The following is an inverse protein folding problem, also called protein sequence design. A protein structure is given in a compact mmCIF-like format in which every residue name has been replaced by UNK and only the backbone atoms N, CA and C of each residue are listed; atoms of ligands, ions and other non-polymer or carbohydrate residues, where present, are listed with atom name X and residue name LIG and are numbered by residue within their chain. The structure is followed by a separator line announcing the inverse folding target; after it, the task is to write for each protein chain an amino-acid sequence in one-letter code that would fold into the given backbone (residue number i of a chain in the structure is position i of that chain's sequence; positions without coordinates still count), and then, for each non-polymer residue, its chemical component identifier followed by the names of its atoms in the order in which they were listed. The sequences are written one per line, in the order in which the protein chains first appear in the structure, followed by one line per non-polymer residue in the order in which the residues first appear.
data_IF_793606183251
#
_entry.id   IF_793606183251
#
_cell.length_a   1.000
_cell.length_b   1.000
_cell.length_c   1.000
_cell.angle_alpha   90.00
_cell.angle_beta   90.00
_cell.angle_gamma   90.00
#
_symmetry.space_group_name_H-M   'P 1'
#
loop_
_entity.id
_entity.type
_entity.pdbx_description
1 polymer ?
#
# COMPACT_ATOMS: atom_id res chain seq x y z
N UNK A 1 -54.13 41.27 56.26
CA UNK A 1 -53.70 42.32 55.59
C UNK A 1 -52.63 41.78 55.03
N UNK A 2 -52.31 41.57 53.58
CA UNK A 2 -53.16 41.75 52.61
C UNK A 2 -52.11 40.45 51.66
N UNK A 3 -53.57 40.00 51.11
CA UNK A 3 -53.41 38.51 49.79
C UNK A 3 -52.33 39.34 48.87
N UNK A 4 -51.97 38.17 48.15
CA UNK A 4 -51.72 38.53 46.61
C UNK A 4 -51.16 37.28 46.30
N UNK A 5 -52.95 36.75 45.16
CA UNK A 5 -52.51 36.24 44.04
C UNK A 5 -51.77 36.12 42.70
N UNK A 6 -51.14 34.97 42.75
CA UNK A 6 -50.76 35.13 41.35
C UNK A 6 -51.39 33.76 40.51
N UNK A 7 -52.03 33.96 39.31
CA UNK A 7 -52.80 32.88 38.54
C UNK A 7 -51.70 32.34 37.30
N UNK A 8 -51.90 31.00 37.73
CA UNK A 8 -50.86 29.90 37.13
C UNK A 8 -52.04 29.03 36.37
N UNK A 9 -52.05 29.46 35.14
CA UNK A 9 -53.38 28.51 34.12
C UNK A 9 -52.04 27.81 33.21
N UNK A 10 -52.17 26.68 33.73
CA UNK A 10 -51.42 25.92 32.73
C UNK A 10 -51.79 24.99 31.88
N UNK A 11 -51.95 25.63 30.66
CA UNK A 11 -52.90 25.20 29.23
C UNK A 11 -51.54 23.89 28.73
N UNK A 12 -51.86 22.75 29.03
CA UNK A 12 -51.73 21.33 28.33
C UNK A 12 -52.17 21.63 26.68
N UNK A 13 -51.30 21.95 25.97
CA UNK A 13 -51.15 21.31 24.92
C UNK A 13 -51.23 20.18 24.49
N UNK A 14 -52.42 19.33 24.21
CA UNK A 14 -52.51 18.18 23.64
C UNK A 14 -52.30 18.23 22.38
N UNK A 15 -51.20 17.21 21.37
CA UNK A 15 -50.27 16.83 20.32
C UNK A 15 -51.49 16.29 19.44
N UNK A 16 -52.13 16.46 18.46
CA UNK A 16 -52.28 15.57 17.78
C UNK A 16 -51.83 14.31 17.31
N UNK A 17 -52.84 12.97 17.31
CA UNK A 17 -52.30 11.57 17.08
C UNK A 17 -51.69 11.34 16.13
N UNK A 18 -52.22 12.00 15.03
CA UNK A 18 -51.28 12.35 13.92
C UNK A 18 -49.79 13.08 13.79
N UNK A 19 -49.84 13.79 14.41
CA UNK A 19 -48.24 14.40 14.63
C UNK A 19 -47.44 13.37 15.65
N UNK A 20 -47.92 12.77 16.10
CA UNK A 20 -46.99 11.58 17.08
C UNK A 20 -47.24 10.66 15.89
N UNK A 21 -48.01 10.22 15.61
CA UNK A 21 -47.83 8.90 14.33
C UNK A 21 -46.25 9.76 12.93
N UNK A 22 -46.76 10.77 12.84
CA UNK A 22 -45.83 11.62 11.72
C UNK A 22 -44.28 11.32 12.51
N UNK A 23 -44.20 11.84 13.37
CA UNK A 23 -42.77 11.81 14.30
C UNK A 23 -42.37 10.61 14.68
N UNK A 24 -43.01 9.65 14.94
CA UNK A 24 -41.78 7.99 14.96
C UNK A 24 -42.20 7.73 13.76
N UNK A 25 -42.77 7.91 12.73
CA UNK A 25 -42.58 7.29 11.46
C UNK A 25 -40.94 7.76 10.73
N UNK A 26 -40.90 8.85 11.32
CA UNK A 26 -39.59 10.14 10.99
C UNK A 26 -38.72 9.65 11.73
N UNK A 27 -38.35 9.03 12.91
CA UNK A 27 -37.57 8.62 13.77
C UNK A 27 -37.27 7.50 13.55
N UNK A 28 -38.26 6.68 13.41
CA UNK A 28 -37.88 4.99 12.95
C UNK A 28 -36.92 5.18 11.27
N UNK A 29 -37.48 5.80 10.47
CA UNK A 29 -36.52 5.87 8.91
C UNK A 29 -35.01 6.72 9.35
N UNK A 30 -35.12 7.28 10.25
CA UNK A 30 -33.64 7.86 10.97
C UNK A 30 -32.93 6.94 11.62
N UNK A 31 -33.57 6.17 12.28
CA UNK A 31 -33.25 4.99 13.40
C UNK A 31 -32.26 3.96 12.37
N UNK A 32 -32.67 3.67 11.11
CA UNK A 32 -32.38 2.54 10.31
C UNK A 32 -31.24 3.54 9.04
N UNK A 33 -32.05 4.29 8.96
CA UNK A 33 -30.54 4.87 8.08
C UNK A 33 -29.32 5.36 9.05
N UNK A 34 -29.34 5.73 10.43
CA UNK A 34 -28.18 5.69 11.11
C UNK A 34 -27.64 4.61 11.67
N UNK A 35 -28.42 3.17 11.73
CA UNK A 35 -27.38 2.28 11.76
C UNK A 35 -27.13 1.23 10.53
N UNK A 36 -27.60 2.26 9.35
CA UNK A 36 -27.25 1.35 8.06
C UNK A 36 -25.97 1.80 7.74
N UNK A 37 -25.26 3.06 8.39
CA UNK A 37 -24.00 3.50 8.64
C UNK A 37 -23.39 2.67 9.78
N UNK A 38 -22.72 1.60 9.82
CA UNK A 38 -21.73 1.38 10.77
C UNK A 38 -20.62 1.83 10.93
N UNK A 39 -20.07 2.78 11.40
CA UNK A 39 -19.29 3.21 11.61
C UNK A 39 -17.44 2.70 10.78
N UNK A 40 -17.87 1.53 10.99
CA UNK A 40 -16.50 0.71 10.31
C UNK A 40 -16.09 0.32 8.99
N UNK A 41 -17.48 0.43 8.21
CA UNK A 41 -17.66 0.31 7.27
C UNK A 41 -17.87 1.62 5.97
N UNK A 42 -18.30 2.62 6.82
CA UNK A 42 -18.39 3.79 5.91
C UNK A 42 -16.96 3.67 5.94
N UNK A 43 -15.76 3.84 6.67
CA UNK A 43 -14.11 4.04 6.40
C UNK A 43 -13.90 3.88 4.70
N UNK A 44 -14.39 2.79 4.01
CA UNK A 44 -14.54 2.47 3.13
C UNK A 44 -15.12 3.74 1.83
N UNK A 45 -15.84 4.46 1.88
CA UNK A 45 -16.73 5.71 1.46
C UNK A 45 -15.34 6.60 1.00
N UNK A 46 -14.65 6.85 1.76
CA UNK A 46 -13.32 7.83 1.59
C UNK A 46 -12.42 7.61 0.87
N UNK A 47 -12.19 8.45 -0.25
CA UNK A 47 -10.69 8.37 -0.62
C UNK A 47 -10.36 9.55 -1.16
N UNK A 48 -8.60 9.87 -0.50
CA UNK A 48 -7.83 11.07 -0.98
C UNK A 48 -7.18 10.43 -2.16
N UNK A 49 -6.65 11.50 -2.96
CA UNK A 49 -6.25 11.33 -3.74
C UNK A 49 -5.21 12.22 -3.98
N UNK A 50 -3.63 10.93 -4.20
CA UNK A 50 -2.03 11.72 -3.73
C UNK A 50 -1.76 12.00 -5.67
N UNK A 51 -1.22 12.78 -5.28
CA UNK A 51 -0.45 13.51 -6.48
C UNK A 51 1.10 13.29 -6.43
N UNK A 52 1.54 12.54 -7.41
CA UNK A 52 2.74 11.59 -6.67
C UNK A 52 4.02 11.89 -8.13
N UNK A 53 5.19 12.70 -7.33
CA UNK A 53 6.07 13.20 -8.28
C UNK A 53 5.86 14.15 -8.74
N UNK A 54 7.46 14.72 -10.03
CA UNK A 54 7.20 15.81 -10.28
C UNK A 54 5.96 16.29 -11.53
N UNK A 55 5.10 15.06 -12.10
CA UNK A 55 4.50 15.09 -12.93
C UNK A 55 2.98 15.10 -12.30
N UNK A 56 3.21 14.99 -10.72
CA UNK A 56 1.69 15.14 -9.78
C UNK A 56 0.52 13.70 -10.45
N UNK A 57 1.30 12.66 -10.41
CA UNK A 57 0.48 11.47 -11.27
C UNK A 57 -0.24 10.94 -10.17
N UNK A 58 -2.06 11.11 -10.64
CA UNK A 58 -3.05 10.94 -9.59
C UNK A 58 -2.92 9.59 -9.22
N UNK A 59 -2.94 8.89 -8.22
CA UNK A 59 -3.35 7.70 -6.92
C UNK A 59 -4.16 8.18 -5.77
N UNK A 60 -5.59 6.99 -5.98
CA UNK A 60 -7.09 7.03 -5.47
C UNK A 60 -6.35 6.21 -4.02
N UNK A 61 -6.34 6.78 -2.85
CA UNK A 61 -6.46 5.67 -1.90
C UNK A 61 -7.77 5.57 -1.33
N UNK A 62 -7.92 4.89 -0.54
CA UNK A 62 -9.07 4.48 0.73
C UNK A 62 -8.82 4.78 2.15
N UNK A 63 -9.58 5.43 2.72
CA UNK A 63 -9.03 6.15 3.72
C UNK A 63 -8.87 4.89 4.75
N UNK A 64 -10.18 3.83 4.67
CA UNK A 64 -10.18 2.63 5.60
C UNK A 64 -9.12 1.81 5.52
N UNK A 65 -8.85 1.70 4.44
CA UNK A 65 -7.54 0.44 3.16
C UNK A 65 -6.13 1.16 4.35
N UNK A 66 -5.65 2.77 4.73
CA UNK A 66 -4.83 3.16 4.89
C UNK A 66 -4.96 3.13 6.45
N UNK A 67 -5.62 2.95 7.10
CA UNK A 67 -5.87 3.06 8.76
C UNK A 67 -5.40 1.64 9.09
N UNK A 68 -6.26 0.72 8.32
CA UNK A 68 -5.97 -0.40 8.42
C UNK A 68 -4.58 -1.33 8.77
N UNK A 69 -4.22 -0.97 7.06
CA UNK A 69 -2.39 -1.54 7.23
C UNK A 69 -1.76 -0.54 7.61
N UNK A 70 -1.73 1.03 7.69
CA UNK A 70 -0.89 1.45 7.97
C UNK A 70 -1.24 2.94 9.11
N UNK A 71 -1.92 2.53 10.01
CA UNK A 71 -1.96 3.33 11.07
C UNK A 71 -1.48 4.48 11.44
N UNK A 72 -0.37 4.45 11.63
CA UNK A 72 0.74 5.38 12.11
C UNK A 72 0.86 6.72 10.66
N UNK A 73 0.88 6.00 9.51
CA UNK A 73 1.41 6.62 8.60
C UNK A 73 0.03 7.35 7.69
N UNK A 74 -1.16 6.99 7.95
CA UNK A 74 -2.73 7.43 8.16
C UNK A 74 -2.86 8.97 8.68
N UNK A 75 -2.55 8.42 10.09
CA UNK A 75 -2.59 9.68 10.65
C UNK A 75 -1.47 10.50 10.43
N UNK A 76 -0.54 10.39 10.06
CA UNK A 76 0.29 11.34 9.41
C UNK A 76 0.25 12.01 8.07
N UNK A 77 -0.95 11.36 7.47
CA UNK A 77 -0.93 11.67 6.10
C UNK A 77 -2.50 12.65 6.25
N UNK A 78 -3.44 11.94 6.68
CA UNK A 78 -4.37 12.52 6.92
C UNK A 78 -4.79 13.43 7.76
N UNK A 79 -4.06 13.43 8.94
CA UNK A 79 -4.08 14.22 10.34
C UNK A 79 -5.41 14.03 11.04
N UNK A 80 -4.61 13.97 12.74
CA UNK A 80 -5.45 13.26 13.39
C UNK A 80 -7.23 13.90 14.03
N UNK A 81 -7.30 15.12 12.93
CA UNK A 81 -8.95 15.71 13.06
C UNK A 81 -9.48 14.75 11.98
N UNK A 82 -9.18 14.26 11.23
CA UNK A 82 -9.76 13.09 10.27
C UNK A 82 -9.79 11.74 10.86
N UNK A 83 -9.30 11.45 11.47
CA UNK A 83 -8.93 9.98 12.05
C UNK A 83 -10.43 9.54 13.16
N UNK A 84 -10.90 11.22 13.70
CA UNK A 84 -11.92 11.71 14.75
C UNK A 84 -13.07 11.49 14.00
N UNK A 85 -12.82 12.18 12.62
CA UNK A 85 -14.40 12.34 11.89
C UNK A 85 -14.18 12.30 10.29
N UNK A 86 -14.40 11.59 9.65
CA UNK A 86 -14.41 10.86 8.20
C UNK A 86 -14.79 11.64 7.21
N UNK A 87 -16.24 12.34 8.10
CA UNK A 87 -17.65 12.94 7.29
C UNK A 87 -16.51 14.29 6.55
N UNK A 88 -15.44 14.46 7.32
CA UNK A 88 -14.34 15.91 6.70
C UNK A 88 -13.31 15.47 5.94
N UNK A 89 -13.22 14.56 4.94
CA UNK A 89 -12.85 14.01 3.72
C UNK A 89 -13.10 14.41 2.68
N UNK A 90 -14.44 14.57 2.65
CA UNK A 90 -14.47 15.10 0.64
C UNK A 90 -13.58 15.57 0.00
N UNK A 91 -13.67 15.13 -0.85
CA UNK A 91 -12.39 15.30 -2.26
C UNK A 91 -10.98 15.80 -1.68
N UNK A 92 -10.33 15.50 -0.77
CA UNK A 92 -8.72 16.32 -0.64
C UNK A 92 -7.94 15.45 -1.09
N UNK A 93 -6.92 16.25 -1.88
CA UNK A 93 -6.10 16.29 -2.81
C UNK A 93 -4.77 16.23 -1.56
N UNK A 94 -3.64 15.64 -1.91
CA UNK A 94 -2.25 15.24 -1.00
C UNK A 94 -0.98 15.10 -2.19
N UNK A 95 0.05 16.62 -2.10
CA UNK A 95 0.87 15.84 -3.01
C UNK A 95 2.25 15.31 -2.17
N UNK A 96 3.30 14.30 -2.96
CA UNK A 96 4.13 14.09 -2.64
C UNK A 96 5.26 13.85 -4.18
N UNK A 97 5.84 15.55 -3.93
CA UNK A 97 6.22 16.07 -5.12
C UNK A 97 7.49 14.84 -5.22
N UNK A 98 8.00 14.75 -4.55
CA UNK A 98 9.62 13.83 -4.24
C UNK A 98 9.21 12.50 -4.36
N UNK A 99 8.33 11.44 -4.38
CA UNK A 99 8.07 10.07 -4.38
C UNK A 99 8.02 10.25 -6.06
N UNK A 100 8.59 8.95 -6.40
CA UNK A 100 8.41 7.75 -7.50
C UNK A 100 7.50 7.31 -7.68
N UNK A 101 6.48 7.49 -8.77
CA UNK A 101 4.72 7.37 -8.89
C UNK A 101 4.84 5.90 -9.11
N UNK A 102 6.23 5.08 -9.51
CA UNK A 102 5.94 3.93 -9.55
C UNK A 102 6.32 2.98 -8.00
N UNK A 103 7.19 3.60 -7.27
CA UNK A 103 7.45 3.31 -6.30
C UNK A 103 5.76 3.27 -5.48
N UNK A 104 5.33 4.11 -5.40
CA UNK A 104 3.99 4.09 -4.61
C UNK A 104 3.00 3.35 -4.99
N UNK A 105 3.19 2.90 -7.00
CA UNK A 105 2.69 2.07 -7.09
C UNK A 105 2.16 0.88 -6.62
N UNK A 106 3.64 0.44 -6.16
CA UNK A 106 3.61 -0.72 -5.23
C UNK A 106 3.71 -0.91 -4.47
N UNK A 107 3.90 0.15 -3.57
CA UNK A 107 3.30 0.60 -2.29
C UNK A 107 1.76 0.56 -1.92
N UNK A 108 0.66 1.11 -3.19
CA UNK A 108 -0.75 0.68 -3.61
C UNK A 108 -0.99 -0.47 -3.53
N UNK A 109 -0.56 -1.08 -4.80
CA UNK A 109 -0.44 -2.45 -4.75
C UNK A 109 -0.68 -3.60 -3.59
N UNK A 110 0.43 -3.08 -2.51
CA UNK A 110 0.66 -3.86 -1.87
C UNK A 110 -0.35 -3.33 -0.51
N UNK A 111 -0.41 -2.43 -0.22
CA UNK A 111 -1.92 -2.28 0.65
C UNK A 111 -3.21 -2.33 0.65
N UNK A 112 -3.54 -2.99 -0.91
CA UNK A 112 -5.01 -3.63 -1.02
C UNK A 112 -4.49 -4.95 -1.13
N UNK A 113 -3.65 -5.84 -1.36
CA UNK A 113 -3.43 -6.81 -1.32
C UNK A 113 -2.83 -7.41 -0.81
N UNK A 114 -1.78 -6.88 0.20
CA UNK A 114 -0.13 -7.43 1.04
C UNK A 114 0.69 -8.46 0.37
N UNK A 115 1.04 -7.93 -1.77
CA UNK A 115 1.69 -8.61 -1.98
C UNK A 115 2.35 -7.88 -2.40
N UNK A 116 3.87 -8.18 -2.75
CA UNK A 116 4.77 -7.15 -3.77
C UNK A 116 4.63 -7.95 -5.42
N UNK A 117 4.00 -7.21 -6.04
CA UNK A 117 4.44 -7.45 -7.38
C UNK A 117 5.20 -6.42 -8.53
N UNK A 118 5.85 -7.53 -9.11
CA UNK A 118 6.86 -7.25 -9.99
C UNK A 118 6.68 -5.81 -10.78
N UNK A 119 6.82 -4.51 -10.83
CA UNK A 119 6.27 -3.31 -11.59
C UNK A 119 6.23 -3.72 -13.24
N UNK A 120 4.92 -3.78 -13.54
CA UNK A 120 4.65 -3.90 -14.93
C UNK A 120 5.51 -3.02 -15.60
N UNK A 121 6.53 -3.39 -16.83
CA UNK A 121 7.35 -2.52 -17.40
C UNK A 121 5.94 -1.81 -18.30
N UNK A 122 5.16 -1.84 -18.43
CA UNK A 122 3.67 -0.82 -18.80
C UNK A 122 3.30 -0.22 -17.91
N UNK A 123 4.15 0.08 -16.29
CA UNK A 123 3.65 1.39 -15.91
C UNK A 123 4.02 2.62 -16.33
N UNK A 124 5.48 2.65 -17.37
CA UNK A 124 6.12 3.27 -17.40
C UNK A 124 4.86 4.10 -19.08
N UNK A 125 5.05 3.13 -19.41
CA UNK A 125 4.10 3.15 -21.20
C UNK A 125 2.81 3.89 -21.41
N UNK A 126 1.96 4.87 -20.20
CA UNK A 126 1.77 5.48 -20.18
C UNK A 126 1.35 6.61 -19.17
N UNK A 127 2.66 6.86 -18.57
CA UNK A 127 2.91 8.30 -17.79
C UNK A 127 4.16 8.41 -18.70
N UNK A 128 3.51 10.21 -18.83
CA UNK A 128 4.14 11.56 -19.31
C UNK A 128 5.43 11.01 -18.56
N UNK A 129 6.65 10.96 -18.95
CA UNK A 129 7.89 11.26 -17.68
C UNK A 129 8.14 10.16 -16.76
N UNK A 130 7.78 9.08 -16.98
CA UNK A 130 8.41 8.07 -15.86
C UNK A 130 9.44 7.39 -17.13
N UNK A 131 11.27 7.71 -16.78
CA UNK A 131 11.39 7.43 -17.72
C UNK A 131 11.86 5.26 -17.45
N UNK A 132 11.97 4.86 -18.61
CA UNK A 132 12.45 3.61 -18.74
C UNK A 132 13.69 3.42 -18.03
N UNK A 133 13.81 2.79 -17.23
CA UNK A 133 14.78 2.27 -16.96
C UNK A 133 15.29 1.52 -17.62
N UNK A 134 16.60 1.68 -18.16
CA UNK A 134 17.11 1.09 -19.28
C UNK A 134 17.71 -0.27 -19.10
N UNK A 135 16.82 -0.97 -18.98
CA UNK A 135 17.14 -2.38 -19.26
C UNK A 135 18.07 -3.42 -19.31
N UNK A 136 18.86 -2.94 -20.52
CA UNK A 136 19.85 -3.32 -21.22
C UNK A 136 21.65 -2.90 -20.86
N UNK A 137 21.02 -1.82 -19.65
CA UNK A 137 22.39 -1.70 -18.99
C UNK A 137 22.88 -2.95 -17.80
N UNK A 138 23.78 -3.67 -18.33
CA UNK A 138 24.69 -4.23 -17.44
C UNK A 138 24.62 -3.71 -16.09
N UNK A 139 24.06 -3.42 -15.09
CA UNK A 139 24.23 -3.46 -13.70
C UNK A 139 25.57 -4.52 -13.18
N UNK A 140 26.13 -3.28 -13.15
CA UNK A 140 27.56 -3.93 -12.63
C UNK A 140 27.28 -4.17 -10.94
N UNK A 141 27.94 -5.57 -11.09
CA UNK A 141 27.45 -6.21 -9.41
C UNK A 141 29.14 -6.56 -9.08
N UNK A 142 29.16 -6.70 -7.91
CA UNK A 142 30.09 -6.78 -7.33
C UNK A 142 30.34 -8.75 -7.30
N UNK A 143 29.24 -9.52 -7.11
CA UNK A 143 29.64 -10.33 -7.60
C UNK A 143 28.20 -11.16 -8.67
N UNK A 144 28.73 -12.19 -9.24
CA UNK A 144 27.91 -12.57 -9.77
C UNK A 144 28.10 -14.16 -10.21
N UNK A 145 27.19 -14.99 -9.98
CA UNK A 145 27.89 -16.41 -10.27
C UNK A 145 27.85 -16.81 -11.93
N UNK A 146 28.67 -17.56 -11.96
CA UNK A 146 28.65 -17.59 -13.36
C UNK A 146 27.60 -18.76 -13.48
N UNK A 147 26.33 -19.28 -14.83
CA UNK A 147 26.05 -19.80 -15.34
C UNK A 147 24.25 -19.94 -14.38
N UNK A 148 24.27 -18.67 -13.42
CA UNK A 148 23.10 -18.32 -12.81
C UNK A 148 22.66 -16.98 -13.43
N UNK A 149 22.60 -17.11 -14.69
CA UNK A 149 21.50 -16.15 -15.66
C UNK A 149 20.37 -16.45 -15.54
N UNK A 150 19.67 -14.99 -15.46
CA UNK A 150 18.06 -14.84 -15.81
C UNK A 150 17.59 -15.41 -16.62
N UNK A 151 16.82 -16.52 -17.07
CA UNK A 151 16.15 -16.83 -18.31
C UNK A 151 15.72 -15.66 -18.99
N UNK A 152 15.58 -16.02 -20.10
CA UNK A 152 14.83 -14.56 -20.66
C UNK A 152 13.02 -14.73 -20.50
N UNK A 153 12.44 -13.55 -20.34
CA UNK A 153 11.38 -13.95 -19.90
C UNK A 153 10.80 -14.02 -18.48
N UNK A 154 11.61 -14.36 -17.55
CA UNK A 154 11.57 -14.33 -15.76
C UNK A 154 10.98 -13.21 -15.34
N UNK A 155 9.86 -13.25 -15.00
CA UNK A 155 9.42 -12.04 -14.27
C UNK A 155 10.28 -11.99 -12.72
N UNK A 156 11.29 -10.65 -12.56
CA UNK A 156 11.81 -10.32 -11.56
C UNK A 156 11.79 -9.05 -11.23
N UNK A 157 11.77 -9.06 -10.13
CA UNK A 157 12.30 -7.24 -9.67
C UNK A 157 13.47 -7.16 -10.11
N UNK A 158 13.72 -5.62 -10.48
CA UNK A 158 15.53 -4.58 -10.68
C UNK A 158 15.40 -4.88 -9.16
N UNK A 159 16.41 -4.90 -8.33
CA UNK A 159 16.97 -4.41 -6.97
C UNK A 159 16.90 -2.96 -6.87
N UNK A 160 16.93 -2.21 -7.82
CA UNK A 160 17.12 -0.26 -7.36
C UNK A 160 15.80 -0.46 -7.20
N UNK A 161 14.66 -1.02 -7.95
CA UNK A 161 13.19 -0.72 -7.84
C UNK A 161 12.36 -1.40 -5.74
N UNK A 162 13.36 -2.87 -5.61
CA UNK A 162 13.16 -3.06 -4.41
C UNK A 162 14.14 -2.27 -3.42
N UNK A 163 15.20 -1.56 -3.61
CA UNK A 163 16.08 -0.45 -2.61
C UNK A 163 15.08 0.92 -2.47
N UNK A 164 14.60 1.45 -3.46
CA UNK A 164 14.09 2.23 -3.16
C UNK A 164 12.67 2.34 -3.01
N UNK A 165 11.86 1.55 -2.64
CA UNK A 165 11.07 0.74 -2.02
C UNK A 165 11.09 0.92 -0.47
N UNK A 166 12.22 -0.07 0.18
CA UNK A 166 12.97 0.08 1.00
C UNK A 166 13.09 1.29 1.56
N UNK A 167 13.76 2.38 0.63
CA UNK A 167 13.66 3.88 1.11
C UNK A 167 12.48 4.42 1.30
N UNK A 168 11.65 4.66 0.47
CA UNK A 168 10.55 4.79 0.52
C UNK A 168 9.70 4.54 1.41
N UNK A 169 9.50 2.87 2.07
CA UNK A 169 9.06 2.58 2.86
C UNK A 169 9.11 3.59 4.95
N UNK A 170 11.07 3.38 4.84
CA UNK A 170 11.54 3.84 5.98
C UNK A 170 11.62 5.27 6.18
N UNK A 171 11.38 6.40 5.02
CA UNK A 171 10.87 7.80 4.64
C UNK A 171 8.97 7.77 5.47
N UNK A 172 8.58 6.70 5.52
CA UNK A 172 7.05 6.64 5.34
C UNK A 172 6.34 5.66 6.75
N UNK A 173 7.64 4.96 7.37
CA UNK A 173 7.64 4.10 8.33
C UNK A 173 6.36 3.24 8.21
N UNK A 174 7.21 2.80 6.70
CA UNK A 174 5.95 1.68 6.43
C UNK A 174 6.87 0.14 6.87
N UNK A 175 7.42 -0.34 8.12
CA UNK A 175 8.20 -1.05 8.09
C UNK A 175 7.80 -2.65 7.70
N UNK A 176 6.69 -3.24 7.65
CA UNK A 176 5.77 -4.40 6.83
C UNK A 176 6.33 -4.14 5.93
N UNK A 177 6.23 -3.53 4.79
CA UNK A 177 6.97 -3.56 3.37
C UNK A 177 8.10 -3.13 3.32
N UNK A 178 8.93 -2.45 4.14
CA UNK A 178 10.08 -2.63 4.07
C UNK A 178 10.48 -3.42 4.31
N UNK A 179 10.47 -4.29 5.44
CA UNK A 179 11.04 -5.62 5.57
C UNK A 179 10.37 -6.72 4.37
N UNK A 180 9.40 -6.72 4.06
CA UNK A 180 9.03 -7.88 2.59
C UNK A 180 9.55 -7.28 1.75
N UNK A 181 10.57 -5.66 1.02
CA UNK A 181 11.21 -5.90 -0.02
C UNK A 181 12.70 -6.22 0.36
N UNK A 182 13.15 -5.61 1.76
CA UNK A 182 14.31 -6.85 1.64
C UNK A 182 14.70 -7.95 1.85
N UNK A 183 13.34 -8.68 2.20
CA UNK A 183 12.98 -10.34 2.44
C UNK A 183 13.20 -10.93 0.65
N UNK A 184 12.75 -9.70 0.03
CA UNK A 184 12.63 -9.93 -1.52
C UNK A 184 13.94 -9.93 -2.07
N UNK A 185 14.33 -8.70 -1.77
CA UNK A 185 15.94 -8.40 -2.38
C UNK A 185 16.93 -9.78 -2.05
N UNK A 186 16.74 -9.87 -0.91
CA UNK A 186 17.86 -10.88 -0.50
C UNK A 186 18.02 -12.63 -0.96
N UNK A 187 16.13 -12.68 -1.16
CA UNK A 187 15.69 -14.00 -1.90
C UNK A 187 16.25 -14.01 -3.12
N UNK A 188 16.14 -13.09 -4.03
CA UNK A 188 16.15 -12.89 -5.44
C UNK A 188 18.36 -12.65 -5.10
N UNK A 189 18.82 -12.22 -4.38
CA UNK A 189 20.74 -12.08 -4.55
C UNK A 189 20.93 -13.74 -4.51
N UNK A 190 19.98 -14.50 -3.25
CA UNK A 190 20.70 -15.59 -3.10
C UNK A 190 20.14 -16.56 -4.66
N UNK A 191 18.54 -16.46 -5.18
CA UNK A 191 18.26 -17.33 -6.33
C UNK A 191 19.16 -17.31 -7.25
N UNK A 192 19.54 -15.81 -7.38
CA UNK A 192 20.52 -15.50 -8.88
C UNK A 192 22.60 -15.62 -8.53
N UNK A 193 22.24 -15.85 -7.36
CA UNK A 193 23.85 -16.12 -7.21
C UNK A 193 24.47 -14.83 -7.04
N UNK A 194 23.88 -13.44 -6.79
CA UNK A 194 24.70 -11.75 -7.15
C UNK A 194 24.44 -11.20 -5.57
N UNK A 195 25.15 -10.32 -5.83
CA UNK A 195 25.02 -8.84 -4.96
C UNK A 195 24.02 -7.51 -5.51
N UNK A 196 23.60 -7.13 -5.02
CA UNK A 196 22.95 -5.83 -5.59
C UNK A 196 23.66 -5.09 -6.79
N UNK A 197 23.10 -4.22 -7.26
CA UNK A 197 23.76 -3.15 -8.47
C UNK A 197 24.44 -1.74 -7.98
N UNK A 198 25.64 -1.47 -8.57
CA UNK A 198 25.90 -0.72 -8.23
C UNK A 198 24.92 0.91 -8.44
N UNK A 199 24.18 0.62 -9.50
CA UNK A 199 22.69 1.88 -8.84
C UNK A 199 22.20 1.75 -7.51
N UNK A 200 21.82 0.28 -7.22
CA UNK A 200 21.22 -0.14 -6.06
C UNK A 200 21.92 0.53 -4.50
N UNK A 201 22.82 0.06 -4.80
CA UNK A 201 23.93 0.26 -3.17
C UNK A 201 23.97 2.27 -3.79
N UNK A 202 24.70 2.89 -4.72
CA UNK A 202 24.71 4.57 -4.53
C UNK A 202 22.65 5.09 -4.27
N UNK A 203 21.99 4.24 -4.73
CA UNK A 203 20.58 4.85 -4.40
C UNK A 203 20.60 4.78 -2.54
N UNK A 204 20.80 3.18 -1.70
CA UNK A 204 20.99 3.23 -0.22
C UNK A 204 22.33 4.50 0.17
N UNK A 205 23.19 4.13 -0.64
CA UNK A 205 24.45 5.63 0.19
C UNK A 205 23.40 7.07 0.50
N UNK A 206 23.18 7.25 -1.03
CA UNK A 206 22.33 8.79 -0.88
C UNK A 206 20.96 8.74 0.37
N UNK A 207 20.76 7.30 0.17
CA UNK A 207 19.69 8.01 1.39
C UNK A 207 20.08 7.89 2.76
N UNK A 208 21.12 7.71 3.24
CA UNK A 208 21.54 7.72 4.27
C UNK A 208 21.07 6.88 5.60
N UNK A 209 20.81 7.29 6.97
CA UNK A 209 19.69 6.75 7.42
C UNK A 209 18.91 6.24 7.50
N UNK A 210 17.91 6.89 6.49
CA UNK A 210 17.06 5.73 5.58
C UNK A 210 17.40 4.61 5.37
N UNK A 211 18.11 4.20 5.06
CA UNK A 211 18.95 2.89 4.67
C UNK A 211 19.95 1.64 5.45
N UNK A 212 20.10 3.00 6.51
CA UNK A 212 21.05 1.69 7.64
C UNK A 212 21.18 0.22 7.50
N UNK A 213 20.30 -0.20 7.80
CA UNK A 213 19.85 -1.68 7.47
C UNK A 213 19.57 -2.20 6.84
N UNK A 214 19.45 -1.87 5.26
CA UNK A 214 19.65 -2.27 4.11
C UNK A 214 20.83 -2.25 3.66
N UNK A 215 21.86 -1.25 4.32
CA UNK A 215 23.31 -1.01 3.70
C UNK A 215 23.95 -2.11 4.72
N UNK A 216 23.65 -1.92 5.95
CA UNK A 216 24.54 -3.48 6.70
C UNK A 216 23.96 -5.13 6.31
N UNK A 217 22.65 -4.88 5.30
CA UNK A 217 22.47 -6.22 4.90
C UNK A 217 23.50 -6.76 3.49
N UNK A 218 22.95 -5.12 3.01
CA UNK A 218 24.50 -5.37 1.35
C UNK A 218 25.89 -5.78 1.65
N UNK A 219 26.38 -4.66 2.81
CA UNK A 219 27.87 -5.58 3.15
C UNK A 219 27.85 -6.99 3.65
N UNK A 220 27.40 -7.46 4.49
CA UNK A 220 27.10 -8.92 5.10
C UNK A 220 27.16 -9.71 3.63
N UNK A 221 25.93 -9.47 2.87
CA UNK A 221 25.84 -10.22 1.46
C UNK A 221 27.16 -10.26 0.79
N UNK A 222 27.59 -9.52 0.34
CA UNK A 222 29.33 -9.27 -0.18
C UNK A 222 30.26 -9.83 0.37
N UNK A 223 30.00 -9.22 1.53
CA UNK A 223 31.12 -10.30 3.02
C UNK A 223 30.98 -11.88 2.22
N UNK A 224 29.79 -12.39 2.72
CA UNK A 224 29.43 -13.84 2.61
C UNK A 224 29.81 -14.50 0.83
N UNK A 225 29.23 -13.61 -0.28
CA UNK A 225 29.95 -13.81 -1.61
C UNK A 225 31.20 -14.00 -1.71
N UNK A 226 31.86 -13.42 -1.15
CA UNK A 226 33.24 -13.31 -1.32
C UNK A 226 34.11 -14.29 -0.72
N UNK A 227 33.55 -15.26 -0.04
CA UNK A 227 34.29 -16.30 0.97
C UNK A 227 35.23 -15.45 1.81
N UNK A 228 35.97 -16.78 2.60
CA UNK A 228 37.35 -16.15 3.28
C UNK A 228 38.58 -15.71 2.52
N UNK A 229 38.16 -15.52 1.12
CA UNK A 229 39.46 -15.07 0.29
C UNK A 229 38.82 -13.99 -0.41
N UNK A 230 39.84 -12.62 -0.05
CA UNK A 230 39.19 -11.41 -0.54
C UNK A 230 39.64 -11.03 -2.06
N UNK A 231 37.84 -10.35 -2.21
CA UNK A 231 37.74 -10.21 -3.49
C UNK A 231 39.11 -9.87 -4.01
N UNK A 232 39.62 -9.85 -5.24
CA UNK A 232 41.13 -9.48 -5.71
C UNK A 232 40.94 -8.17 -5.90
N UNK A 233 42.34 -7.20 -5.75
CA UNK A 233 42.46 -6.05 -5.93
C UNK A 233 41.99 -5.40 -7.42
N UNK A 234 41.79 -6.32 -8.56
CA UNK A 234 41.37 -6.35 -9.68
C UNK A 234 40.20 -5.81 -9.90
N UNK A 235 39.25 -6.43 -9.56
CA UNK A 235 37.62 -6.39 -8.81
C UNK A 235 37.54 -5.30 -8.13
N UNK A 236 37.91 -4.27 -7.06
CA UNK A 236 38.08 -3.45 -6.32
C UNK A 236 38.27 -2.54 -7.18
N UNK A 237 39.19 -2.15 -8.39
CA UNK A 237 39.14 -1.21 -8.99
C UNK A 237 38.64 -0.97 -10.54
N UNK A 238 37.28 -2.00 -10.53
CA UNK A 238 36.59 -1.50 -11.10
C UNK A 238 35.23 -1.05 -10.10
N UNK A 239 35.14 -1.01 -8.75
CA UNK A 239 34.10 -0.31 -8.02
C UNK A 239 34.72 1.08 -7.95
N UNK A 240 33.90 2.19 -7.72
CA UNK A 240 34.37 3.33 -6.96
C UNK A 240 35.38 3.33 -6.38
N UNK A 241 35.81 4.70 -5.43
CA UNK A 241 37.19 4.24 -4.77
C UNK A 241 36.20 4.67 -3.42
N UNK A 242 35.29 5.00 -3.74
CA UNK A 242 34.24 5.87 -2.16
C UNK A 242 33.83 4.44 -1.89
N UNK A 243 33.47 3.32 -2.87
CA UNK A 243 33.20 1.91 -2.04
C UNK A 243 33.73 1.34 -1.56
N UNK A 244 34.87 0.92 -2.16
CA UNK A 244 35.83 0.38 -1.58
C UNK A 244 36.66 0.54 -0.82
N UNK A 245 35.90 1.96 -0.39
CA UNK A 245 36.59 2.28 1.02
C UNK A 245 35.73 2.06 2.29
N UNK A 246 34.68 2.20 1.81
CA UNK A 246 33.28 2.15 2.55
C UNK A 246 33.04 0.48 3.48
N UNK A 247 33.58 -0.59 1.94
CA UNK A 247 33.32 -2.04 2.39
C UNK A 247 34.41 -2.56 2.86
N UNK A 248 35.85 -1.95 2.94
CA UNK A 248 37.12 -2.53 3.47
C UNK A 248 37.07 -1.73 5.14
N UNK A 249 36.31 -0.03 4.93
CA UNK A 249 35.86 0.47 6.61
C UNK A 249 35.59 -0.54 7.52
N UNK A 250 34.22 -0.99 6.71
CA UNK A 250 33.19 -2.23 7.47
C UNK A 250 33.86 -3.49 7.49
N UNK A 251 34.54 -3.88 6.81
CA UNK A 251 34.98 -5.13 6.95
C UNK A 251 36.49 -5.14 8.02
N UNK A 252 37.04 -3.81 8.10
CA UNK A 252 38.09 -3.94 8.91
C UNK A 252 37.32 -3.92 10.73
N UNK A 253 35.99 -3.61 10.65
CA UNK A 253 35.61 -3.18 12.12
C UNK A 253 33.83 -4.03 12.67
N UNK A 254 34.45 -5.38 12.21
CA UNK A 254 33.13 -6.30 12.90
C UNK A 254 33.64 -7.76 12.15
N UNK A 255 34.09 -8.79 12.99
CA UNK A 255 34.72 -9.82 12.52
C UNK A 255 33.18 -10.54 12.61
N UNK A 256 32.39 -10.17 11.62
CA UNK A 256 31.35 -11.56 11.47
C UNK A 256 31.67 -13.18 11.29
N UNK A 257 30.85 -13.52 11.74
CA UNK A 257 30.28 -15.28 12.06
C UNK A 257 29.57 -15.56 10.76
N UNK A 258 30.49 -16.54 9.67
CA UNK A 258 29.73 -16.56 8.99
C UNK A 258 28.33 -17.53 8.48
N UNK A 259 27.89 -17.52 9.43
CA UNK A 259 26.91 -18.79 9.50
C UNK A 259 25.43 -18.00 9.73
N UNK A 260 25.28 -16.57 10.15
CA UNK A 260 24.59 -16.04 11.11
C UNK A 260 23.06 -15.09 10.28
N UNK A 261 23.98 -14.75 9.32
CA UNK A 261 23.13 -13.25 8.38
C UNK A 261 21.89 -14.17 7.76
N UNK A 262 21.73 -15.47 6.56
CA UNK A 262 20.83 -16.12 6.14
C UNK A 262 20.01 -16.80 7.43
N UNK A 263 20.27 -17.39 8.36
CA UNK A 263 19.13 -17.38 9.50
C UNK A 263 18.83 -16.67 10.45
N UNK A 264 19.12 -15.65 10.38
CA UNK A 264 18.30 -14.46 11.27
C UNK A 264 18.00 -13.59 10.44
N UNK A 265 17.19 -13.67 9.24
CA UNK A 265 16.96 -11.76 8.40
C UNK A 265 16.30 -11.39 9.57
N UNK A 266 15.93 -11.68 10.92
CA UNK A 266 15.32 -10.38 11.23
C UNK A 266 16.23 -9.56 11.90
N UNK A 267 17.76 -9.79 11.76
CA UNK A 267 18.86 -8.64 12.03
C UNK A 267 18.70 -7.51 11.13
N UNK A 268 18.08 -7.23 10.23
CA UNK A 268 17.81 -6.17 9.19
C UNK A 268 16.49 -5.43 9.12
N UNK A 269 15.34 -6.45 10.04
CA UNK A 269 14.16 -5.93 9.55
C UNK A 269 13.89 -5.06 10.97
N UNK A 270 13.01 -3.95 11.00
CA UNK A 270 12.03 -3.03 11.67
C UNK A 270 10.86 -4.08 12.20
N UNK A 271 10.75 -3.97 13.98
CA UNK A 271 9.47 -5.00 14.35
C UNK A 271 9.34 -4.07 15.65
N UNK A 272 7.89 -3.71 15.94
CA UNK A 272 7.41 -2.93 16.79
C UNK A 272 7.12 -3.56 18.26
N UNK A 273 7.18 -4.92 17.93
CA UNK A 273 7.11 -6.32 19.23
C UNK A 273 7.22 -7.81 18.83
N UNK A 274 7.47 -8.57 19.71
CA UNK A 274 7.72 -9.80 19.63
C UNK A 274 6.95 -10.50 18.87
N UNK A 275 5.42 -10.48 18.96
CA UNK A 275 4.62 -11.59 17.86
C UNK A 275 5.15 -10.56 16.20
N UNK A 276 5.50 -9.21 16.24
CA UNK A 276 5.84 -9.12 14.73
C UNK A 276 7.16 -9.96 14.39
N UNK A 277 8.48 -10.17 15.15
CA UNK A 277 9.57 -10.49 15.10
C UNK A 277 9.27 -12.27 14.88
N UNK A 278 7.82 -12.80 16.09
CA UNK A 278 7.72 -14.23 15.46
C UNK A 278 6.97 -14.73 13.88
N UNK A 279 6.13 -13.94 13.61
CA UNK A 279 5.40 -13.60 12.37
C UNK A 279 6.50 -13.71 11.24
N UNK A 280 7.63 -12.63 11.25
CA UNK A 280 8.43 -12.18 10.47
C UNK A 280 9.91 -13.69 10.26
N UNK A 281 9.67 -14.52 11.54
CA UNK A 281 11.19 -15.64 11.40
C UNK A 281 10.29 -16.67 10.84
N UNK A 282 8.87 -16.98 10.63
CA UNK A 282 8.15 -17.76 9.99
C UNK A 282 7.96 -17.45 8.68
N UNK A 283 7.44 -16.12 8.24
CA UNK A 283 7.18 -16.04 6.99
C UNK A 283 8.74 -16.88 5.89
N UNK A 284 9.60 -15.87 6.95
CA UNK A 284 10.71 -15.92 5.47
C UNK A 284 11.17 -17.18 5.23
N UNK A 285 11.42 -18.53 6.04
CA UNK A 285 11.28 -19.62 5.98
C UNK A 285 10.54 -20.23 4.47
N UNK A 286 9.19 -19.65 4.50
CA UNK A 286 8.39 -20.65 3.88
C UNK A 286 7.93 -19.01 2.17
N UNK A 287 7.88 -17.72 2.45
CA UNK A 287 8.15 -17.58 1.15
C UNK A 287 8.93 -17.41 0.25
N UNK A 288 8.97 -18.79 -0.23
CA UNK A 288 9.62 -18.88 -2.03
C UNK A 288 9.04 -18.41 -2.99
N UNK A 289 7.88 -17.84 -3.05
CA UNK A 289 7.27 -17.85 -4.66
C UNK A 289 6.63 -16.22 -4.50
N UNK A 290 6.72 -15.58 -5.47
CA UNK A 290 6.11 -14.35 -5.21
C UNK A 290 4.39 -14.65 -5.58
N UNK A 291 3.61 -14.53 -5.55
CA UNK A 291 1.97 -14.88 -5.98
C UNK A 291 1.60 -14.00 -6.84
N UNK A 292 1.42 -14.60 -8.35
CA UNK A 292 1.00 -14.56 -9.45
C UNK A 292 -0.69 -13.95 -8.91
N UNK A 293 -0.51 -12.90 -8.50
CA UNK A 293 -2.23 -12.81 -8.03
C UNK A 293 -3.23 -12.28 -9.16
N UNK A 294 -4.16 -12.23 -9.14
CA UNK A 294 -5.35 -11.67 -10.04
C UNK A 294 -4.64 -10.80 -11.27
N UNK A 295 -4.67 -10.48 -12.42
CA UNK A 295 -3.68 -9.93 -13.27
C UNK A 295 -4.49 -8.92 -13.37
N UNK A 296 -6.12 -8.74 -13.75
CA UNK A 296 -7.14 -7.60 -13.63
C UNK A 296 -6.49 -6.25 -12.17
N UNK A 297 -6.31 -6.90 -11.39
CA UNK A 297 -5.54 -6.37 -10.26
C UNK A 297 -4.58 -5.25 -10.31
N UNK A 298 -3.44 -5.61 -11.06
CA UNK A 298 -2.51 -5.02 -11.06
C UNK A 298 -2.52 -4.27 -12.26
N UNK A 299 -3.12 -4.62 -13.28
CA UNK A 299 -3.53 -3.68 -14.37
C UNK A 299 -4.42 -2.70 -14.08
N UNK A 300 -5.04 -2.75 -13.07
CA UNK A 300 -6.29 -1.83 -13.22
C UNK A 300 -6.39 -1.17 -11.77
N UNK A 301 -5.77 -1.65 -10.56
CA UNK A 301 -5.88 -1.02 -9.50
C UNK A 301 -5.80 0.65 -9.52
N UNK A 302 -4.59 0.85 -10.15
CA UNK A 302 -5.03 3.00 -10.15
C UNK A 302 -5.90 3.37 -11.36
N UNK A 303 -7.07 2.61 -11.65
CA UNK A 303 -8.08 2.91 -12.65
C UNK A 303 -9.51 2.84 -11.24
N UNK A 304 -9.83 3.79 -11.36
CA UNK A 304 -11.29 3.98 -10.48
C UNK A 304 -12.79 3.92 -11.34
N UNK A 305 -13.62 3.66 -10.49
CA UNK A 305 -14.62 3.69 -11.38
C UNK A 305 -15.77 3.92 -10.41
N UNK A 306 -16.63 5.22 -10.71
CA UNK A 306 -17.67 5.19 -9.85
C UNK A 306 -18.84 4.87 -9.91
N UNK A 307 -19.42 4.43 -8.78
CA UNK A 307 -20.64 3.82 -8.75
C UNK A 307 -21.94 4.54 -7.41
N UNK A 308 -23.06 4.94 -8.49
CA UNK A 308 -23.81 5.33 -7.25
C UNK A 308 -24.74 3.95 -7.21
N UNK A 309 -25.27 3.91 -5.95
CA UNK A 309 -25.96 2.94 -5.50
C UNK A 309 -27.23 3.75 -4.63
N UNK A 310 -29.01 2.60 -4.95
CA UNK A 310 -29.93 3.13 -4.35
C UNK A 310 -30.94 4.62 -5.19
N UNK A 311 -31.91 4.62 -4.55
CA UNK A 311 -32.48 5.86 -5.11
C UNK A 311 -32.10 7.56 -4.95
N UNK A 312 -30.99 7.05 -3.65
CA UNK A 312 -30.34 8.38 -2.98
C UNK A 312 -29.39 8.57 -4.09
N UNK A 313 -28.77 7.70 -4.83
CA UNK A 313 -27.59 7.57 -5.33
C UNK A 313 -26.36 8.12 -4.64
N UNK A 314 -26.19 6.84 -3.57
CA UNK A 314 -24.83 7.25 -3.07
C UNK A 314 -23.89 6.88 -4.07
N UNK A 315 -22.82 7.76 -3.80
CA UNK A 315 -21.88 8.10 -4.83
C UNK A 315 -20.60 7.18 -4.34
N UNK A 316 -19.56 6.55 -4.94
CA UNK A 316 -18.68 5.43 -4.64
C UNK A 316 -17.60 5.69 -5.71
N UNK A 317 -16.51 5.50 -5.43
CA UNK A 317 -15.31 5.69 -6.31
C UNK A 317 -14.82 4.35 -5.74
N UNK A 318 -14.53 3.28 -6.63
CA UNK A 318 -13.67 2.29 -6.23
C UNK A 318 -12.95 1.83 -7.95
N UNK A 319 -11.85 0.97 -6.79
CA UNK A 319 -11.17 0.43 -7.93
C UNK A 319 -11.23 -0.56 -8.57
N UNK A 320 -11.22 -0.31 -9.95
CA UNK A 320 -11.52 -1.32 -11.37
C UNK A 320 -10.76 -2.89 -11.13
N UNK A 321 -9.55 -2.79 -10.80
CA UNK A 321 -8.77 -3.75 -10.69
C UNK A 321 -9.32 -4.75 -9.56
N UNK A 322 -9.67 -4.38 -8.64
CA UNK A 322 -11.03 -5.32 -7.42
C UNK A 322 -12.27 -5.60 -7.84
N UNK A 323 -12.72 -4.57 -8.35
CA UNK A 323 -14.10 -5.00 -9.53
C UNK A 323 -14.15 -6.06 -10.46
N UNK A 324 -12.98 -5.75 -11.26
CA UNK A 324 -13.01 -6.75 -12.49
C UNK A 324 -12.40 -8.12 -11.96
N UNK A 325 -11.60 -8.40 -11.21
CA UNK A 325 -11.09 -9.50 -10.17
C UNK A 325 -12.10 -10.24 -9.83
N UNK A 326 -13.05 -9.27 -8.91
CA UNK A 326 -14.15 -10.37 -8.06
C UNK A 326 -15.78 -10.51 -8.41
N UNK A 327 -15.65 -9.82 -9.55
CA UNK A 327 -17.39 -9.86 -9.93
C UNK A 327 -17.66 -9.06 -11.77
N UNK A 328 -17.78 -10.40 -11.99
CA UNK A 328 -18.45 -10.51 -13.18
C UNK A 328 -19.19 -9.33 -14.21
N UNK A 329 -19.84 -8.55 -13.31
CA UNK A 329 -20.65 -7.92 -14.12
C UNK A 329 -19.96 -6.55 -13.59
N UNK A 330 -19.02 -6.09 -12.99
CA UNK A 330 -18.68 -4.92 -13.58
C UNK A 330 -17.52 -5.38 -14.87
N UNK A 331 -16.82 -6.18 -15.32
CA UNK A 331 -16.64 -6.83 -16.36
C UNK A 331 -16.90 -5.81 -17.67
N UNK A 332 -18.48 -6.35 -17.54
CA UNK A 332 -19.29 -5.83 -18.89
C UNK A 332 -19.24 -4.41 -18.64
N UNK A 333 -19.75 -3.72 -17.39
CA UNK A 333 -19.82 -2.21 -17.14
C UNK A 333 -18.88 -1.43 -17.79
N UNK A 334 -17.39 -1.89 -16.76
CA UNK A 334 -15.73 -1.01 -17.20
C UNK A 334 -15.33 -1.58 -18.26
N UNK A 335 -15.27 -2.50 -19.37
CA UNK A 335 -14.70 -3.01 -20.14
C UNK A 335 -14.54 -3.48 -21.39
N UNK A 336 -16.49 -2.96 -21.54
CA UNK A 336 -16.89 -3.08 -22.82
C UNK A 336 -16.92 -1.77 -23.65
N UNK A 337 -17.90 -2.04 -24.43
CA UNK A 337 -17.88 -1.11 -25.73
C UNK A 337 -19.74 0.38 -25.16
N UNK A 338 -20.49 -0.12 -23.83
CA UNK A 338 -21.19 0.33 -23.52
C UNK A 338 -20.79 2.08 -23.37
N UNK A 339 -21.95 2.59 -22.73
CA UNK A 339 -21.73 4.02 -22.74
C UNK A 339 -20.96 4.04 -20.97
N UNK A 340 -21.32 3.09 -20.16
CA UNK A 340 -20.92 3.18 -18.96
C UNK A 340 -19.07 2.99 -18.69
N UNK A 341 -18.43 2.55 -19.79
CA UNK A 341 -17.17 2.08 -20.56
C UNK A 341 -16.43 3.60 -20.48
N UNK A 342 -17.16 4.33 -21.36
CA UNK A 342 -16.45 5.26 -21.38
C UNK A 342 -16.77 6.43 -20.40
N UNK A 343 -17.74 6.23 -19.86
CA UNK A 343 -18.15 7.65 -18.85
C UNK A 343 -17.32 7.22 -17.40
N UNK A 344 -17.14 6.09 -16.84
CA UNK A 344 -16.39 5.40 -15.88
C UNK A 344 -17.70 5.50 -14.49
N UNK A 345 -18.88 5.22 -15.25
CA UNK A 345 -19.84 5.05 -14.59
C UNK A 345 -21.02 4.42 -14.09
N UNK A 346 -20.68 3.94 -13.52
CA UNK A 346 -22.55 2.68 -13.10
C UNK A 346 -23.33 2.96 -12.29
N UNK A 347 -24.48 2.79 -12.36
CA UNK A 347 -25.71 3.63 -11.61
C UNK A 347 -26.71 2.25 -11.44
N UNK A 348 -26.59 2.14 -9.95
CA UNK A 348 -27.68 0.99 -9.57
C UNK A 348 -28.86 1.17 -8.43
N UNK A 349 -29.55 2.19 -9.48
CA UNK A 349 -30.77 2.75 -8.71
C UNK A 349 -31.78 1.53 -7.95
N UNK A 350 -31.64 0.08 -8.42
CA UNK A 350 -32.72 -0.62 -7.72
C UNK A 350 -31.78 -1.63 -6.64
N UNK A 351 -30.85 -1.46 -6.14
CA UNK A 351 -29.30 -1.93 -5.11
C UNK A 351 -29.41 -0.83 -3.79
N UNK A 352 -30.07 -1.81 -2.78
CA UNK A 352 -29.59 -1.24 -1.41
C UNK A 352 -28.57 -1.03 -1.02
N UNK A 353 -28.11 0.26 -0.86
CA UNK A 353 -27.00 1.10 -0.36
C UNK A 353 -25.68 0.28 0.92
N UNK A 354 -26.95 0.01 1.81
CA UNK A 354 -25.91 -0.62 2.98
C UNK A 354 -25.70 -2.34 2.52
N UNK A 355 -26.11 -3.07 1.79
CA UNK A 355 -25.66 -4.04 1.21
C UNK A 355 -24.87 -3.97 0.32
N UNK A 356 -25.01 -3.28 -0.72
CA UNK A 356 -23.47 -2.69 -1.26
C UNK A 356 -22.40 -2.08 -0.69
N UNK A 357 -22.50 -1.35 0.19
CA UNK A 357 -21.35 -1.49 1.19
C UNK A 357 -20.81 -2.68 1.88
N UNK A 358 -21.10 -3.63 2.59
CA UNK A 358 -20.90 -4.99 2.84
C UNK A 358 -20.29 -5.58 1.60
N UNK A 359 -20.76 -5.46 0.48
CA UNK A 359 -19.50 -5.66 -1.12
C UNK A 359 -18.44 -5.15 -0.61
N UNK A 360 -18.34 -3.41 -0.85
CA UNK A 360 -17.49 -2.69 -0.79
C UNK A 360 -16.31 -3.32 0.66
N UNK A 361 -17.16 -3.51 1.57
CA UNK A 361 -15.95 -3.64 2.73
C UNK A 361 -15.39 -4.84 2.06
N UNK A 362 -15.96 -6.08 1.66
CA UNK A 362 -15.30 -7.53 1.58
C UNK A 362 -14.53 -7.08 0.10
N UNK A 363 -14.69 -6.17 -0.57
CA UNK A 363 -13.76 -6.21 -1.74
C UNK A 363 -12.71 -5.86 -1.26
N UNK A 364 -12.50 -4.64 -0.31
CA UNK A 364 -11.38 -4.39 0.37
C UNK A 364 -10.67 -4.99 1.47
N UNK A 365 -11.43 -5.91 1.91
CA UNK A 365 -10.95 -6.65 3.26
C UNK A 365 -10.78 -8.09 3.14
N UNK A 366 -11.67 -8.63 2.04
CA UNK A 366 -12.13 -10.13 2.01
C UNK A 366 -12.22 -10.91 2.86
N UNK A 367 -13.37 -10.23 4.14
CA UNK A 367 -13.80 -10.03 4.82
C UNK A 367 -15.66 -9.50 4.80
N UNK A 368 -16.48 -10.00 5.70
CA UNK A 368 -17.72 -9.91 5.43
C UNK A 368 -18.02 -9.46 7.42
N UNK A 369 -17.98 -8.46 7.57
CA UNK A 369 -18.16 -8.06 8.92
C UNK A 369 -19.82 -8.12 9.36
N UNK A 370 -20.67 -9.05 9.44
CA UNK A 370 -21.51 -9.69 10.00
C UNK A 370 -21.47 -8.84 10.93
N UNK A 371 -21.84 -7.82 11.71
CA UNK A 371 -22.23 -7.15 12.89
C UNK A 371 -23.86 -7.79 12.76
N UNK A 372 -24.09 -8.48 13.89
CA UNK A 372 -25.69 -8.93 13.90
C UNK A 372 -26.66 -7.46 13.55
N UNK A 373 -27.77 -7.51 12.41
CA UNK A 373 -28.81 -7.02 12.25
C UNK A 373 -29.39 -6.48 13.66
#
# INVERSE_FOLDING_TARGET
MAECDSDRSSRKRERSPEAAAASNKRRRATSSDERLFNHSNSRYLYSITFKIGPQAVPFVVHAGVLFKQCPALAEAWLGAAVVNDMQTLEERERELPDEDARIFWVFMVWLYTNNLVVPSKDLGAGIDGVKERDSAAIALRLHQEPGKEILPGTLQWSDDDLVELYIFCRRHHVDALGNLALSTLSVQNVQFGRTCSTTAVEAAVSAGHNAELLFKYMIDEANWRSGDTPVGDDTWNNFDQHYTRLTKAALENDKLTYASFRERPCRYHIHHGEDEQRLCTSLWMHKTSLSEGHPAIYEHLRETGTVFVGAKRLRLVLHKGLLLANANFFQGAFSGHFAESRSNVVELVEEDPAIFLLFVHWLYTGRVDIFSL
#
